data_IF_566059666766
#
_entry.id   IF_566059666766
#
_cell.length_a   1.000
_cell.length_b   1.000
_cell.length_c   1.000
_cell.angle_alpha   90.00
_cell.angle_beta   90.00
_cell.angle_gamma   90.00
#
_symmetry.space_group_name_H-M   'P 1'
#
loop_
_entity.id
_entity.type
_entity.pdbx_description
1 polymer ?
#
# COMPACT_ATOMS: atom_id res chain seq x y z
N UNK A 1 -11.77 -12.04 41.13
CA UNK A 1 -10.51 -13.24 41.61
C UNK A 1 -9.58 -12.53 41.16
N UNK A 2 -8.69 -11.65 41.97
CA UNK A 2 -7.50 -11.00 41.78
C UNK A 2 -6.35 -12.09 42.20
N UNK A 3 -5.04 -11.52 40.82
CA UNK A 3 -4.10 -12.54 41.41
C UNK A 3 -2.72 -11.39 41.60
N UNK A 4 -2.41 -12.44 43.03
CA UNK A 4 -0.89 -11.90 43.72
C UNK A 4 -0.42 -12.35 43.58
N UNK A 5 0.87 -11.69 43.19
CA UNK A 5 2.64 -11.69 43.19
C UNK A 5 2.60 -12.20 44.93
N UNK A 6 3.59 -12.56 45.18
CA UNK A 6 3.88 -12.84 46.67
C UNK A 6 5.12 -13.29 46.87
N UNK A 7 6.38 -12.62 47.46
CA UNK A 7 7.56 -12.97 47.63
C UNK A 7 7.87 -13.50 49.22
N UNK A 8 8.17 -14.38 49.72
CA UNK A 8 7.76 -14.95 51.07
C UNK A 8 9.35 -15.91 51.36
N UNK A 9 9.36 -15.94 52.65
CA UNK A 9 11.27 -16.48 53.22
C UNK A 9 10.07 -17.60 53.84
N UNK A 10 11.24 -19.00 53.65
CA UNK A 10 10.98 -20.25 54.79
C UNK A 10 11.41 -20.21 55.56
N UNK A 11 11.26 -20.94 56.76
CA UNK A 11 12.18 -20.60 58.09
C UNK A 11 13.74 -21.13 58.18
N UNK A 12 13.90 -21.76 56.95
CA UNK A 12 15.44 -21.94 56.75
C UNK A 12 16.14 -21.25 55.84
N UNK A 13 15.30 -19.95 55.72
CA UNK A 13 15.86 -18.43 55.37
C UNK A 13 15.91 -18.56 53.85
N UNK A 14 15.22 -19.10 53.10
CA UNK A 14 15.25 -19.43 51.39
C UNK A 14 13.86 -18.28 51.11
N UNK A 15 14.39 -17.87 50.28
CA UNK A 15 13.08 -16.71 49.57
C UNK A 15 12.20 -17.90 48.00
N UNK A 16 11.17 -17.75 48.26
CA UNK A 16 10.31 -17.88 47.37
C UNK A 16 9.54 -17.60 46.49
N UNK A 17 9.05 -17.08 45.61
CA UNK A 17 8.28 -16.55 44.72
C UNK A 17 7.52 -17.26 44.59
N UNK A 18 6.23 -16.77 44.49
CA UNK A 18 4.84 -17.46 43.47
C UNK A 18 3.40 -16.21 43.01
N UNK A 19 2.53 -17.10 42.80
CA UNK A 19 1.34 -16.11 42.53
C UNK A 19 -0.25 -16.94 42.75
N UNK A 20 -0.41 -16.05 43.33
CA UNK A 20 -1.59 -16.67 43.83
C UNK A 20 -2.92 -16.14 43.67
N UNK A 21 -3.77 -16.81 43.07
CA UNK A 21 -5.31 -16.10 42.54
C UNK A 21 -6.18 -15.88 44.15
N UNK A 22 -6.92 -14.97 44.77
CA UNK A 22 -7.40 -14.62 45.88
C UNK A 22 -8.16 -13.53 45.67
N UNK A 23 -9.13 -13.27 46.80
CA UNK A 23 -10.43 -11.96 46.67
C UNK A 23 -9.75 -10.71 47.21
N UNK A 24 -8.77 -10.87 48.30
CA UNK A 24 -8.09 -9.91 48.95
C UNK A 24 -6.72 -10.13 49.66
N UNK A 25 -5.39 -9.47 50.27
CA UNK A 25 -4.45 -9.37 50.74
C UNK A 25 -4.44 -10.57 51.56
N UNK A 26 -5.27 -10.27 52.55
CA UNK A 26 -5.53 -11.27 53.81
C UNK A 26 -5.75 -12.80 53.34
N UNK A 27 -6.45 -12.83 52.39
CA UNK A 27 -6.34 -14.72 51.74
C UNK A 27 -5.30 -15.11 51.80
N UNK A 28 -4.26 -14.37 50.77
CA UNK A 28 -2.72 -14.20 50.55
C UNK A 28 -2.07 -14.58 51.78
N UNK A 29 -1.73 -13.80 52.43
CA UNK A 29 -1.22 -13.77 54.08
C UNK A 29 -1.46 -15.81 54.59
N UNK A 30 -2.91 -15.84 54.68
CA UNK A 30 -3.66 -16.91 55.31
C UNK A 30 -2.82 -18.13 54.76
N UNK A 31 -3.08 -18.16 53.61
CA UNK A 31 -2.37 -19.19 52.64
C UNK A 31 -1.12 -19.11 52.71
N UNK A 32 -0.41 -18.35 52.85
CA UNK A 32 1.61 -18.40 52.88
C UNK A 32 1.45 -19.24 54.47
N UNK A 33 1.11 -18.23 55.38
CA UNK A 33 1.27 -18.52 56.72
C UNK A 33 0.94 -20.75 56.67
N UNK A 34 -0.32 -20.61 56.55
CA UNK A 34 -0.71 -21.84 55.73
C UNK A 34 0.24 -23.10 55.76
N UNK A 35 1.15 -22.45 54.90
CA UNK A 35 2.58 -22.80 54.20
C UNK A 35 3.65 -23.07 55.23
N UNK A 36 3.73 -22.28 56.06
CA UNK A 36 5.22 -21.83 56.79
C UNK A 36 5.64 -20.91 55.96
N UNK A 37 5.68 -20.37 55.05
CA UNK A 37 6.13 -18.51 54.53
C UNK A 37 5.69 -17.86 55.41
N UNK A 38 6.74 -16.62 55.80
CA UNK A 38 6.50 -15.40 55.74
C UNK A 38 6.85 -14.33 54.88
N UNK A 39 5.47 -14.01 54.50
CA UNK A 39 5.06 -12.83 53.75
C UNK A 39 6.36 -11.84 54.02
N UNK A 40 7.04 -11.37 52.81
CA UNK A 40 8.16 -9.90 53.04
C UNK A 40 7.57 -9.31 51.64
N UNK A 41 6.94 -9.73 50.63
CA UNK A 41 6.03 -8.17 49.77
C UNK A 41 5.23 -8.88 49.17
N UNK A 42 3.64 -8.35 48.89
CA UNK A 42 2.66 -9.16 48.21
C UNK A 42 1.91 -7.85 47.39
N UNK A 43 2.38 -8.18 46.21
CA UNK A 43 2.14 -6.93 45.00
C UNK A 43 0.18 -7.67 44.73
N UNK A 44 -0.45 -7.25 44.30
CA UNK A 44 -1.71 -7.38 43.43
C UNK A 44 -0.73 -7.03 41.83
N UNK A 45 -1.28 -7.97 41.83
CA UNK A 45 -0.63 -8.21 39.44
C UNK A 45 -1.97 -7.62 39.25
N UNK A 46 -2.58 -6.19 39.14
CA UNK A 46 -3.65 -5.70 38.21
C UNK A 46 -3.36 -6.52 37.07
N UNK A 47 -4.25 -7.38 36.52
CA UNK A 47 -4.39 -8.20 35.28
C UNK A 47 -4.38 -7.00 34.27
N UNK A 48 -2.94 -5.84 33.67
CA UNK A 48 -4.13 -5.66 32.31
C UNK A 48 -3.53 -6.96 31.72
N UNK A 49 -4.96 -6.61 30.73
CA UNK A 49 -5.21 -7.63 29.89
C UNK A 49 -4.33 -7.58 29.05
N UNK A 50 -2.97 -7.64 28.98
CA UNK A 50 -1.95 -8.26 27.93
C UNK A 50 -2.65 -9.28 27.22
N UNK A 51 -3.94 -9.24 26.57
CA UNK A 51 -4.22 -9.84 25.29
C UNK A 51 -2.90 -9.41 23.86
N UNK A 52 -1.95 -10.06 24.21
CA UNK A 52 -1.13 -10.09 22.99
C UNK A 52 -1.28 -11.23 22.50
N UNK A 53 -2.87 -11.02 21.83
CA UNK A 53 -3.34 -11.22 20.64
C UNK A 53 -3.02 -9.98 19.69
N UNK A 54 -2.03 -9.20 19.25
CA UNK A 54 -1.98 -8.58 18.53
C UNK A 54 -1.78 -9.20 17.15
N UNK A 55 -3.41 -9.95 17.09
CA UNK A 55 -3.48 -10.17 15.44
C UNK A 55 -3.20 -9.17 14.77
N UNK A 56 -2.01 -9.07 14.17
CA UNK A 56 -1.81 -7.47 13.29
C UNK A 56 -3.34 -7.44 12.44
N UNK A 57 -3.88 -6.65 12.59
CA UNK A 57 -4.48 -6.50 11.59
C UNK A 57 -4.39 -6.04 10.18
N UNK A 58 -4.12 -7.28 9.71
CA UNK A 58 -3.77 -7.38 8.27
C UNK A 58 -4.45 -6.67 7.58
N UNK A 59 -4.00 -5.71 6.91
CA UNK A 59 -4.94 -5.05 5.28
C UNK A 59 -5.64 -5.76 4.88
N UNK A 60 -6.26 -5.53 4.09
CA UNK A 60 -6.89 -6.80 3.23
C UNK A 60 -6.37 -6.38 1.69
N UNK A 61 -6.08 -7.77 1.50
CA UNK A 61 -5.13 -6.92 0.41
C UNK A 61 -6.05 -7.90 -0.96
N UNK A 62 -5.49 -7.41 -2.32
CA UNK A 62 -6.08 -7.52 -3.24
C UNK A 62 -5.68 -9.13 -3.42
N UNK A 63 -5.06 -10.05 -2.71
CA UNK A 63 -4.95 -11.44 -3.09
C UNK A 63 -6.11 -12.07 -1.80
N UNK A 64 -6.07 -11.59 -0.68
CA UNK A 64 -7.63 -12.13 0.07
C UNK A 64 -8.79 -11.54 -0.39
N UNK A 65 -8.90 -10.74 -1.36
CA UNK A 65 -10.43 -10.52 -1.91
C UNK A 65 -10.46 -11.81 -3.24
N UNK A 66 -9.07 -12.02 -4.23
CA UNK A 66 -9.17 -13.15 -5.03
C UNK A 66 -9.49 -14.23 -4.53
N UNK A 67 -9.41 -14.77 -3.03
CA UNK A 67 -9.36 -15.74 -2.86
C UNK A 67 -10.91 -15.81 -2.25
N UNK A 68 -11.70 -14.51 -2.04
CA UNK A 68 -12.85 -14.59 -0.71
C UNK A 68 -13.67 -14.73 -2.08
N UNK A 69 -13.46 -13.92 -3.38
CA UNK A 69 -14.44 -14.18 -4.02
C UNK A 69 -14.28 -15.20 -4.98
N UNK A 70 -13.55 -16.15 -5.42
CA UNK A 70 -12.97 -17.64 -5.89
C UNK A 70 -13.70 -18.49 -5.13
N UNK A 71 -13.72 -18.79 -4.27
CA UNK A 71 -14.14 -19.35 -2.85
C UNK A 71 -15.70 -19.27 -2.85
N UNK A 72 -16.22 -17.97 -2.88
CA UNK A 72 -17.55 -17.98 -2.95
C UNK A 72 -18.34 -17.91 -3.91
N UNK A 73 -17.89 -18.44 -5.37
CA UNK A 73 -18.43 -18.19 -6.84
C UNK A 73 -18.20 -19.70 -6.79
N UNK A 74 -17.29 -20.69 -6.28
CA UNK A 74 -17.35 -22.01 -6.42
C UNK A 74 -18.40 -22.55 -5.36
N UNK A 75 -19.12 -22.18 -4.29
CA UNK A 75 -19.93 -22.71 -3.78
C UNK A 75 -21.50 -22.00 -4.23
N UNK A 76 -21.63 -21.13 -5.00
CA UNK A 76 -22.70 -20.38 -5.28
C UNK A 76 -22.75 -21.30 -6.42
N UNK A 77 -22.13 -21.64 -7.18
CA UNK A 77 -22.06 -22.08 -8.64
C UNK A 77 -22.09 -23.79 -8.21
N UNK A 78 -21.99 -24.34 -7.36
CA UNK A 78 -22.66 -25.35 -6.64
C UNK A 78 -23.90 -25.79 -5.89
N UNK A 79 -24.84 -24.23 -5.86
CA UNK A 79 -25.42 -24.38 -5.76
C UNK A 79 -25.32 -23.68 -4.37
N UNK A 80 -24.94 -23.87 -3.14
CA UNK A 80 -25.16 -23.25 -1.75
C UNK A 80 -25.50 -22.10 -1.21
N UNK A 81 -26.33 -22.12 -0.71
CA UNK A 81 -26.80 -20.64 -0.49
C UNK A 81 -25.72 -19.24 -0.01
N UNK A 82 -26.55 -18.44 -0.21
CA UNK A 82 -25.24 -17.11 0.08
C UNK A 82 -25.56 -17.24 1.23
N UNK A 83 -26.40 -16.82 2.70
CA UNK A 83 -25.59 -17.48 4.00
C UNK A 83 -24.90 -18.79 4.07
N UNK A 84 -24.74 -19.58 3.53
CA UNK A 84 -24.05 -20.68 3.86
C UNK A 84 -22.86 -20.67 3.30
N UNK A 85 -22.79 -20.06 2.08
CA UNK A 85 -21.43 -19.44 1.58
C UNK A 85 -20.73 -18.52 2.91
N UNK A 86 -21.30 -17.49 3.36
CA UNK A 86 -20.74 -17.03 4.21
C UNK A 86 -20.40 -17.52 5.40
N UNK A 87 -21.01 -18.23 5.60
CA UNK A 87 -20.46 -19.09 6.84
C UNK A 87 -19.22 -20.05 7.06
N UNK A 88 -19.17 -20.58 5.91
CA UNK A 88 -17.90 -21.33 5.56
C UNK A 88 -16.78 -20.40 5.01
N UNK A 89 -17.01 -19.15 4.78
CA UNK A 89 -16.24 -18.13 4.15
C UNK A 89 -15.37 -17.23 5.68
N UNK A 90 -16.39 -17.25 6.56
CA UNK A 90 -15.78 -16.47 7.85
C UNK A 90 -15.70 -17.60 8.61
N UNK A 91 -15.15 -18.76 8.75
CA UNK A 91 -14.92 -20.15 9.38
C UNK A 91 -13.31 -20.09 8.97
N UNK A 92 -13.19 -19.86 7.05
CA UNK A 92 -12.16 -20.47 6.25
C UNK A 92 -10.95 -19.17 6.02
N UNK A 93 -11.43 -18.16 6.36
CA UNK A 93 -10.37 -16.78 6.36
C UNK A 93 -9.52 -16.64 7.17
N UNK A 94 -8.39 -16.54 6.38
CA UNK A 94 -6.79 -16.45 7.35
C UNK A 94 -6.96 -15.06 7.81
N UNK A 95 -6.99 -14.28 6.71
CA UNK A 95 -7.15 -12.48 7.25
C UNK A 95 -8.12 -12.21 8.51
N UNK A 96 -7.61 -12.44 9.33
CA UNK A 96 -8.43 -12.32 10.55
C UNK A 96 -9.54 -10.40 10.33
N UNK A 97 -9.06 -9.51 9.66
CA UNK A 97 -9.70 -8.41 9.53
C UNK A 97 -11.20 -8.48 8.62
N UNK A 98 -10.70 -9.42 7.33
CA UNK A 98 -11.54 -9.90 6.66
C UNK A 98 -12.59 -10.97 7.13
N UNK A 99 -11.82 -11.80 8.13
CA UNK A 99 -13.16 -12.59 8.22
C UNK A 99 -14.21 -12.17 9.16
N UNK A 100 -13.50 -11.21 10.18
CA UNK A 100 -14.44 -9.84 11.23
C UNK A 100 -15.18 -9.26 10.10
N UNK A 101 -15.10 -9.21 9.17
CA UNK A 101 -15.87 -8.38 7.99
C UNK A 101 -17.22 -9.39 7.54
N UNK A 102 -16.31 -10.64 7.34
CA UNK A 102 -17.49 -11.48 6.98
C UNK A 102 -18.18 -11.96 7.65
N UNK A 103 -18.27 -11.89 9.00
CA UNK A 103 -18.96 -12.06 10.25
C UNK A 103 -20.09 -10.97 10.17
N UNK A 104 -19.76 -9.83 10.15
CA UNK A 104 -20.75 -8.61 10.36
C UNK A 104 -21.48 -9.10 9.20
N UNK A 105 -20.84 -9.02 7.98
CA UNK A 105 -21.74 -9.60 6.37
C UNK A 105 -22.61 -10.48 6.90
N UNK A 106 -22.46 -11.68 7.06
CA UNK A 106 -23.45 -12.75 7.95
C UNK A 106 -24.53 -12.35 8.52
N UNK A 107 -24.08 -11.98 9.85
CA UNK A 107 -24.92 -11.38 10.39
C UNK A 107 -26.52 -10.58 10.37
N UNK A 108 -25.86 -9.46 9.08
CA UNK A 108 -26.75 -8.92 8.57
C UNK A 108 -27.42 -9.28 7.68
N UNK A 109 -26.74 -10.13 7.00
CA UNK A 109 -28.13 -10.76 5.77
C UNK A 109 -28.90 -11.83 6.42
N UNK A 110 -28.11 -12.88 7.46
CA UNK A 110 -29.06 -13.43 8.42
C UNK A 110 -30.48 -12.48 8.82
N UNK A 111 -30.34 -11.44 9.38
CA UNK A 111 -31.10 -10.24 9.78
C UNK A 111 -32.01 -10.11 8.36
N UNK A 112 -32.08 -10.26 7.52
CA UNK A 112 -32.82 -10.02 6.14
C UNK A 112 -32.27 -9.18 5.19
N UNK A 113 -31.00 -8.36 5.52
CA UNK A 113 -30.68 -7.05 4.31
C UNK A 113 -30.34 -8.07 3.01
N UNK A 114 -29.99 -7.59 2.09
CA UNK A 114 -29.48 -8.07 0.92
C UNK A 114 -27.70 -7.80 1.40
N UNK A 115 -27.18 -8.75 0.60
CA UNK A 115 -25.73 -8.91 0.69
C UNK A 115 -24.96 -7.83 -0.02
N UNK A 116 -25.80 -7.25 -0.59
CA UNK A 116 -25.21 -5.57 -1.31
C UNK A 116 -25.21 -4.77 -0.28
N UNK A 117 -26.63 -4.08 0.41
CA UNK A 117 -26.33 -3.78 1.48
C UNK A 117 -25.87 -3.98 2.75
N UNK A 118 -25.27 -5.19 3.31
CA UNK A 118 -24.41 -5.51 4.20
C UNK A 118 -23.10 -5.43 3.62
N UNK A 119 -22.46 -5.32 2.42
CA UNK A 119 -21.09 -4.79 2.05
C UNK A 119 -21.11 -3.50 2.01
N UNK A 120 -22.31 -3.03 1.54
CA UNK A 120 -22.12 -1.20 1.44
C UNK A 120 -21.69 -0.56 2.61
N UNK A 121 -22.04 -1.53 4.16
CA UNK A 121 -21.86 -0.62 5.25
C UNK A 121 -20.13 -0.64 5.53
N UNK A 122 -19.08 -1.65 4.60
CA UNK A 122 -17.85 -1.45 4.84
C UNK A 122 -17.70 -1.07 3.39
N UNK A 123 -17.66 0.36 2.63
CA UNK A 123 -17.42 0.91 1.48
C UNK A 123 -16.02 1.50 1.96
N UNK A 124 -15.77 1.74 3.09
CA UNK A 124 -14.52 2.53 4.14
C UNK A 124 -13.25 1.42 3.38
N UNK A 125 -13.43 0.11 3.72
CA UNK A 125 -12.55 -0.99 3.50
C UNK A 125 -12.71 -1.65 2.44
N UNK A 126 -13.62 -2.14 2.07
CA UNK A 126 -14.18 -2.82 0.32
C UNK A 126 -14.06 -2.04 -0.31
N UNK A 127 -13.57 -2.19 -1.79
CA UNK A 127 -13.46 -1.53 -3.16
C UNK A 127 -14.79 -1.40 -3.41
N UNK A 128 -15.55 -0.16 -4.18
CA UNK A 128 -16.59 0.01 -4.59
C UNK A 128 -16.75 -0.97 -5.33
N UNK A 129 -15.86 -1.36 -6.65
CA UNK A 129 -16.39 -2.39 -7.70
C UNK A 129 -16.87 -3.74 -7.02
N UNK A 130 -16.42 -4.14 -5.51
CA UNK A 130 -16.91 -5.28 -5.64
C UNK A 130 -18.39 -5.45 -4.77
N UNK A 131 -18.47 -4.31 -4.33
CA UNK A 131 -19.96 -4.44 -3.76
C UNK A 131 -21.16 -3.48 -4.90
N UNK A 132 -20.47 -2.57 -6.07
CA UNK A 132 -21.35 -2.53 -6.76
C UNK A 132 -21.70 -4.04 -8.12
N UNK A 133 -20.98 -4.74 -7.97
CA UNK A 133 -21.08 -5.54 -8.99
C UNK A 133 -21.35 -6.66 -8.38
N UNK A 134 -21.56 -7.12 -7.12
CA UNK A 134 -22.38 -7.76 -6.00
C UNK A 134 -23.64 -7.34 -6.04
N UNK A 135 -24.41 -5.92 -6.37
CA UNK A 135 -25.33 -5.37 -5.98
C UNK A 135 -26.36 -5.88 -7.31
N UNK A 136 -25.31 -5.86 -8.57
CA UNK A 136 -26.18 -5.87 -9.47
C UNK A 136 -26.64 -7.52 -10.03
N UNK A 137 -25.30 -8.25 -9.14
CA UNK A 137 -25.64 -10.10 -9.56
C UNK A 137 -26.68 -10.37 -8.88
N UNK A 138 -27.04 -9.34 -7.62
CA UNK A 138 -28.20 -9.93 -6.65
C UNK A 138 -29.21 -9.50 -7.37
N UNK A 139 -29.04 -8.23 -8.11
CA UNK A 139 -30.62 -7.83 -8.71
C UNK A 139 -31.11 -8.68 -9.70
N UNK A 140 -29.78 -9.22 -10.87
CA UNK A 140 -29.96 -9.92 -11.60
C UNK A 140 -30.07 -10.99 -11.94
N UNK A 141 -29.66 -11.95 -10.73
CA UNK A 141 -29.40 -13.28 -10.41
C UNK A 141 -28.19 -14.23 -10.36
N UNK A 142 -27.34 -13.12 -11.33
CA UNK A 142 -26.25 -13.42 -12.17
C UNK A 142 -25.24 -13.75 -11.01
N UNK A 143 -24.90 -13.66 -9.47
CA UNK A 143 -24.04 -14.02 -8.77
C UNK A 143 -22.86 -14.60 -9.21
N UNK A 144 -22.94 -16.03 -9.55
CA UNK A 144 -22.08 -16.94 -9.99
C UNK A 144 -21.25 -16.05 -10.78
N UNK A 145 -21.69 -15.35 -12.24
CA UNK A 145 -20.63 -15.15 -13.00
C UNK A 145 -20.04 -13.90 -12.58
N UNK A 146 -20.60 -12.60 -11.78
CA UNK A 146 -19.46 -11.67 -10.89
C UNK A 146 -19.02 -11.98 -10.51
N UNK A 147 -19.31 -13.24 -9.54
CA UNK A 147 -17.81 -13.05 -8.61
C UNK A 147 -16.59 -14.36 -9.25
N UNK A 148 -17.11 -14.78 -10.25
CA UNK A 148 -16.29 -15.14 -11.39
C UNK A 148 -15.28 -14.43 -11.64
N UNK A 149 -15.60 -13.29 -12.83
CA UNK A 149 -15.49 -12.06 -12.79
C UNK A 149 -14.43 -11.26 -11.79
N UNK A 150 -15.08 -11.01 -10.87
CA UNK A 150 -14.15 -10.36 -9.76
C UNK A 150 -13.14 -11.26 -9.08
N UNK A 151 -13.10 -12.47 -9.08
CA UNK A 151 -11.81 -13.30 -8.89
C UNK A 151 -10.96 -13.01 -9.82
N UNK A 152 -11.12 -13.37 -11.03
CA UNK A 152 -10.24 -12.91 -12.31
C UNK A 152 -9.62 -11.30 -12.04
N UNK A 153 -10.63 -10.42 -11.91
CA UNK A 153 -9.88 -9.01 -11.96
C UNK A 153 -9.02 -8.88 -10.75
N UNK A 154 -9.43 -9.15 -9.57
CA UNK A 154 -8.33 -9.51 -8.02
C UNK A 154 -7.14 -9.91 -8.32
N UNK A 155 -7.23 -11.11 -8.98
CA UNK A 155 -6.11 -12.02 -9.11
C UNK A 155 -5.00 -11.47 -10.26
N UNK A 156 -5.61 -10.68 -11.31
CA UNK A 156 -4.77 -9.86 -12.43
C UNK A 156 -4.27 -8.42 -11.31
N UNK A 157 -4.94 -8.01 -10.35
CA UNK A 157 -4.80 -6.77 -9.74
C UNK A 157 -3.38 -7.50 -9.04
N UNK A 158 -3.39 -8.67 -7.73
CA UNK A 158 -2.95 -9.19 -7.14
C UNK A 158 -1.30 -9.32 -7.93
N UNK A 159 -1.68 -9.57 -9.17
CA UNK A 159 -0.39 -10.26 -10.22
C UNK A 159 0.47 -9.00 -10.27
N UNK A 160 0.07 -7.82 -10.76
CA UNK A 160 0.46 -6.50 -10.69
C UNK A 160 1.26 -5.72 -9.21
N UNK A 161 0.78 -5.98 -8.70
CA UNK A 161 1.07 -6.02 -7.02
C UNK A 161 2.13 -6.08 -6.54
N UNK A 162 2.24 -7.18 -7.07
CA UNK A 162 3.50 -8.81 -6.48
C UNK A 162 4.53 -8.28 -8.05
N UNK A 163 4.55 -8.95 -9.06
CA UNK A 163 5.39 -7.98 -9.65
C UNK A 163 6.25 -6.68 -9.35
N UNK A 164 5.34 -5.68 -8.78
CA UNK A 164 5.57 -4.43 -8.39
C UNK A 164 6.43 -4.91 -7.05
N UNK A 165 6.66 -5.31 -5.96
CA UNK A 165 6.60 -5.90 -4.77
C UNK A 165 7.89 -6.59 -5.18
N UNK A 166 8.40 -7.40 -5.61
CA UNK A 166 9.26 -8.18 -6.09
C UNK A 166 9.99 -7.24 -6.79
N UNK A 167 10.13 -6.98 -7.87
CA UNK A 167 10.80 -5.83 -8.83
C UNK A 167 11.39 -4.96 -7.73
N UNK A 168 10.92 -4.35 -6.89
CA UNK A 168 11.48 -3.13 -5.90
C UNK A 168 12.13 -3.68 -5.18
N UNK A 169 11.90 -4.97 -4.97
CA UNK A 169 13.26 -5.85 -3.49
C UNK A 169 14.60 -5.79 -3.94
N UNK A 170 15.26 -5.54 -5.18
CA UNK A 170 16.81 -5.34 -5.92
C UNK A 170 17.11 -4.20 -5.56
N UNK A 171 16.55 -3.41 -6.20
CA UNK A 171 16.65 -1.96 -5.77
C UNK A 171 16.66 -1.42 -4.46
N UNK A 172 16.41 -1.72 -3.82
CA UNK A 172 15.77 -1.20 -2.25
C UNK A 172 16.70 -2.23 -1.41
N UNK A 173 17.38 -3.60 -1.73
CA UNK A 173 18.55 -4.07 -1.10
C UNK A 173 20.09 -3.21 -1.25
N UNK A 174 19.56 -2.90 -2.83
CA UNK A 174 21.42 -2.37 -3.48
C UNK A 174 21.23 -0.80 -2.50
N UNK A 175 19.97 -0.06 -3.17
CA UNK A 175 20.47 1.02 -2.29
C UNK A 175 20.66 1.21 -0.65
N UNK A 176 19.98 0.56 0.34
CA UNK A 176 20.52 0.08 1.22
C UNK A 176 22.17 -0.04 1.49
N UNK A 177 22.61 -0.99 0.59
CA UNK A 177 23.91 -1.11 0.69
C UNK A 177 24.70 -0.29 0.23
N UNK A 178 24.22 0.78 -0.80
CA UNK A 178 24.92 2.09 -1.22
C UNK A 178 24.74 2.65 -0.43
N UNK A 179 24.02 3.69 0.22
CA UNK A 179 23.51 4.45 1.40
C UNK A 179 24.48 4.13 2.97
N UNK A 180 24.38 2.48 3.36
CA UNK A 180 25.90 2.31 4.10
C UNK A 180 26.94 2.44 3.97
N UNK A 181 27.40 2.17 2.59
CA UNK A 181 28.90 2.23 2.30
C UNK A 181 28.98 3.60 2.32
N UNK A 182 28.35 4.62 1.66
CA UNK A 182 28.61 6.12 1.68
C UNK A 182 28.41 6.50 2.91
N UNK A 183 28.03 5.90 4.22
CA UNK A 183 27.48 6.91 5.73
C UNK A 183 28.58 6.37 6.06
N UNK A 184 28.94 4.68 5.96
CA UNK A 184 30.58 4.52 6.35
C UNK A 184 31.63 5.43 5.91
N UNK A 185 31.92 5.30 4.51
CA UNK A 185 33.06 6.21 4.19
C UNK A 185 32.98 7.90 4.89
N UNK A 186 31.47 8.65 5.00
CA UNK A 186 31.80 9.66 5.25
C UNK A 186 31.62 9.79 7.17
N UNK A 187 31.20 9.01 7.57
CA UNK A 187 31.37 8.88 9.05
C UNK A 187 32.53 8.27 9.85
N UNK A 188 33.66 7.49 8.90
CA UNK A 188 34.41 6.74 9.20
C UNK A 188 35.71 6.88 8.54
N UNK A 189 35.66 7.19 7.19
CA UNK A 189 36.95 7.25 6.19
C UNK A 189 37.63 8.38 6.11
N UNK A 190 36.31 9.54 6.06
CA UNK A 190 36.49 10.78 5.45
C UNK A 190 37.22 11.51 6.44
N UNK A 191 37.17 11.45 7.97
CA UNK A 191 37.47 11.86 9.31
C UNK A 191 38.94 11.36 9.46
N UNK A 192 39.08 10.41 9.24
CA UNK A 192 40.75 9.89 9.22
C UNK A 192 41.62 10.30 8.27
N UNK A 193 41.19 10.91 7.06
CA UNK A 193 41.61 11.51 6.28
C UNK A 193 41.92 12.85 6.96
N UNK A 194 40.92 13.51 7.26
CA UNK A 194 40.93 15.01 8.01
C UNK A 194 42.08 15.36 8.87
N UNK A 195 42.31 14.14 9.95
CA UNK A 195 43.08 14.22 10.49
C UNK A 195 44.55 14.39 10.20
N UNK A 196 44.79 13.76 9.12
CA UNK A 196 46.08 13.62 8.18
C UNK A 196 46.51 15.25 7.89
N UNK A 197 45.80 15.81 7.16
CA UNK A 197 45.60 17.12 6.52
C UNK A 197 45.19 18.04 7.24
N UNK A 198 44.89 18.00 8.49
CA UNK A 198 44.78 19.41 9.44
C UNK A 198 45.93 19.51 9.67
N UNK A 199 47.03 19.12 9.89
CA UNK A 199 47.68 19.23 10.72
C UNK A 199 49.22 19.84 9.54
N UNK A 200 48.64 19.94 8.35
CA UNK A 200 49.94 20.47 7.68
C UNK A 200 49.29 21.61 6.77
N UNK A 201 48.55 22.46 7.23
CA UNK A 201 48.79 23.69 7.34
C UNK A 201 48.34 24.37 5.41
N UNK A 202 47.97 23.78 4.52
CA UNK A 202 47.91 23.53 3.07
C UNK A 202 45.97 23.79 3.18
N UNK A 203 45.68 24.96 1.80
CA UNK A 203 44.75 25.37 1.87
C UNK A 203 43.76 24.53 1.30
N UNK A 204 42.97 23.72 1.69
CA UNK A 204 42.34 22.29 1.13
C UNK A 204 41.67 22.98 -0.18
N UNK A 205 41.28 21.91 -1.66
CA UNK A 205 40.65 22.06 -2.17
C UNK A 205 39.13 22.48 -2.67
N UNK A 206 38.64 22.61 -2.96
CA UNK A 206 37.17 23.01 -2.98
C UNK A 206 36.55 21.72 -2.89
N UNK A 207 36.28 21.20 -3.92
CA UNK A 207 35.95 19.09 -3.26
C UNK A 207 35.95 18.84 -2.16
N UNK A 208 37.37 18.94 -1.67
CA UNK A 208 37.76 18.46 -0.05
C UNK A 208 36.87 19.29 0.94
N UNK A 209 36.61 20.06 0.78
CA UNK A 209 36.12 21.69 1.48
C UNK A 209 34.26 20.68 1.27
N UNK A 210 33.79 20.46 0.21
CA UNK A 210 32.33 20.30 0.73
C UNK A 210 31.94 19.15 0.56
N UNK A 211 33.16 17.72 0.69
CA UNK A 211 33.32 16.70 0.89
C UNK A 211 33.18 16.66 2.84
N UNK A 212 33.81 17.93 2.92
CA UNK A 212 34.00 17.78 4.93
C UNK A 212 33.06 18.41 5.05
N UNK A 213 32.44 19.43 4.53
CA UNK A 213 31.02 20.05 4.70
C UNK A 213 30.15 19.09 5.21
N UNK A 214 29.95 18.12 4.29
CA UNK A 214 29.10 16.94 4.49
C UNK A 214 28.98 15.81 5.37
N UNK A 215 30.46 15.52 5.40
CA UNK A 215 30.82 14.32 6.69
C UNK A 215 30.12 14.99 8.43
N UNK A 216 30.95 16.38 8.53
CA UNK A 216 30.79 16.68 9.58
C UNK A 216 29.03 17.02 9.77
N UNK A 217 28.14 17.19 8.74
CA UNK A 217 26.80 17.45 8.91
C UNK A 217 26.38 16.33 9.35
N UNK A 218 27.09 14.75 8.60
CA UNK A 218 26.64 13.45 8.36
C UNK A 218 26.96 12.44 9.97
N UNK A 219 28.36 13.76 10.76
CA UNK A 219 28.57 12.40 11.73
C UNK A 219 27.81 13.30 12.79
N UNK A 220 27.14 14.57 12.77
CA UNK A 220 26.20 14.98 13.96
C UNK A 220 25.03 14.09 13.93
N UNK A 221 24.99 13.35 14.70
CA UNK A 221 23.62 12.57 14.72
C UNK A 221 22.46 13.85 14.59
N UNK A 222 22.19 15.00 15.21
CA UNK A 222 21.10 15.79 15.20
C UNK A 222 20.85 16.01 14.09
N UNK A 223 21.27 16.32 12.74
CA UNK A 223 21.40 16.99 11.47
C UNK A 223 20.16 16.00 10.92
N UNK A 224 20.90 14.63 11.19
CA UNK A 224 19.61 13.21 10.54
C UNK A 224 18.60 13.23 11.11
N UNK A 225 18.23 13.48 12.38
CA UNK A 225 16.96 14.00 13.17
C UNK A 225 16.21 14.87 12.59
N UNK A 226 17.09 15.57 12.67
CA UNK A 226 16.15 17.17 11.72
C UNK A 226 15.86 17.09 10.57
N UNK A 227 17.02 16.19 9.32
CA UNK A 227 16.12 15.46 7.94
C UNK A 227 15.10 14.59 8.50
N UNK A 228 15.33 13.83 8.70
CA UNK A 228 14.39 12.81 9.15
C UNK A 228 13.02 13.43 9.71
N UNK A 229 12.99 14.75 10.37
CA UNK A 229 11.77 15.00 11.08
C UNK A 229 10.82 16.17 10.17
N UNK A 230 11.62 16.83 9.33
CA UNK A 230 11.61 17.53 7.80
C UNK A 230 10.96 16.95 7.01
N UNK A 231 11.77 15.73 6.24
CA UNK A 231 10.51 14.56 5.65
C UNK A 231 9.88 14.07 6.23
N UNK A 232 9.62 13.63 7.52
CA UNK A 232 8.09 13.12 7.64
C UNK A 232 6.94 14.75 7.81
N UNK A 233 7.50 15.65 8.20
CA UNK A 233 6.82 16.52 7.88
C UNK A 233 6.56 16.75 6.63
N UNK A 234 7.11 17.05 5.90
CA UNK A 234 6.96 17.64 4.34
C UNK A 234 5.52 16.20 3.75
N UNK A 235 6.45 14.77 4.12
CA UNK A 235 5.37 13.76 3.73
C UNK A 235 4.05 13.65 4.57
N UNK A 236 4.00 14.54 5.16
CA UNK A 236 2.31 14.15 6.10
C UNK A 236 1.83 15.65 5.41
N UNK A 237 2.07 16.71 5.42
CA UNK A 237 1.59 17.81 4.66
C UNK A 237 1.07 17.52 3.21
N UNK A 238 1.92 17.09 2.66
CA UNK A 238 1.67 16.61 1.49
C UNK A 238 0.54 15.31 1.18
N UNK A 239 0.79 14.34 1.60
CA UNK A 239 0.11 12.94 2.38
C UNK A 239 -1.61 14.49 2.32
N UNK A 240 -1.31 14.72 3.02
CA UNK A 240 -2.86 16.10 3.61
C UNK A 240 -3.07 16.78 2.34
N UNK A 241 -2.41 17.27 1.49
CA UNK A 241 -2.46 17.82 0.58
C UNK A 241 -3.38 17.30 -0.95
N UNK A 242 -2.37 16.21 -0.83
CA UNK A 242 -2.97 15.37 -2.05
C UNK A 242 -4.31 14.46 -1.68
N UNK A 243 -5.21 14.84 -0.59
CA UNK A 243 -6.35 14.23 -0.23
C UNK A 243 -7.52 15.02 -0.64
N UNK A 244 -6.88 16.51 -0.20
CA UNK A 244 -8.06 17.45 -1.26
C UNK A 244 -8.42 17.68 -2.60
N UNK A 245 -9.08 17.71 -2.74
CA UNK A 245 -10.09 17.95 -4.15
C UNK A 245 -9.04 19.04 -5.21
N UNK A 246 -8.93 20.47 -4.63
CA UNK A 246 -7.80 21.13 -5.34
C UNK A 246 -6.25 20.51 -5.17
N UNK A 247 -5.74 19.95 -4.29
CA UNK A 247 -4.54 19.13 -4.35
C UNK A 247 -4.75 17.86 -5.62
N UNK A 248 -5.57 16.98 -5.77
CA UNK A 248 -5.72 15.92 -6.57
C UNK A 248 -5.22 16.84 -8.21
N UNK A 249 -6.64 17.75 -8.28
CA UNK A 249 -6.43 18.63 -9.56
C UNK A 249 -4.75 19.26 -10.43
N UNK A 250 -4.37 20.03 -9.13
CA UNK A 250 -2.99 20.54 -9.59
C UNK A 250 -1.81 19.57 -9.88
N UNK A 251 -1.76 18.62 -8.64
CA UNK A 251 -0.88 17.23 -8.81
C UNK A 251 -1.22 16.46 -10.49
N UNK A 252 -2.56 16.03 -10.63
CA UNK A 252 -2.98 15.49 -11.98
C UNK A 252 -2.39 16.62 -12.99
N UNK A 253 -2.77 17.98 -13.00
CA UNK A 253 -2.49 18.62 -13.68
C UNK A 253 -0.88 18.64 -14.27
N UNK A 254 -0.01 18.52 -13.07
CA UNK A 254 1.33 18.55 -13.13
C UNK A 254 1.31 17.54 -13.60
N UNK A 255 1.46 16.31 -13.37
CA UNK A 255 1.66 14.79 -13.71
C UNK A 255 1.43 14.88 -15.24
N UNK A 256 0.44 15.17 -16.21
CA UNK A 256 0.13 15.28 -16.87
C UNK A 256 0.92 16.11 -18.23
N UNK A 257 1.90 16.97 -17.66
CA UNK A 257 2.47 17.90 -18.49
C UNK A 257 3.81 17.16 -18.27
N UNK A 258 4.41 16.24 -17.64
CA UNK A 258 5.58 15.87 -17.42
C UNK A 258 5.85 15.11 -18.76
N UNK A 259 7.11 14.99 -19.88
CA UNK A 259 7.01 13.96 -21.13
C UNK A 259 7.12 12.90 -20.28
N UNK A 260 6.95 11.59 -21.31
CA UNK A 260 6.63 10.20 -21.08
C UNK A 260 6.22 9.50 -19.51
N UNK A 261 6.11 10.70 -18.16
CA UNK A 261 4.84 10.32 -17.01
C UNK A 261 3.57 10.70 -17.37
N UNK A 262 3.53 11.85 -18.02
CA UNK A 262 2.08 12.14 -18.26
C UNK A 262 1.47 10.88 -19.21
N UNK A 263 2.04 10.47 -20.59
CA UNK A 263 1.62 9.35 -21.56
C UNK A 263 1.41 8.15 -20.42
N UNK A 264 2.21 7.19 -19.70
CA UNK A 264 1.75 6.49 -19.10
C UNK A 264 0.81 6.64 -17.78
N UNK A 265 0.65 7.78 -17.34
CA UNK A 265 -0.37 8.10 -16.37
C UNK A 265 -1.81 8.06 -17.28
N UNK A 266 -1.70 8.47 -18.43
CA UNK A 266 -3.32 8.26 -19.43
C UNK A 266 -2.97 6.77 -19.87
N UNK A 267 -2.45 5.97 -19.95
CA UNK A 267 -2.33 4.66 -19.94
C UNK A 267 -3.00 3.56 -18.40
N UNK A 268 -2.40 4.63 -17.53
CA UNK A 268 -3.25 3.97 -16.60
C UNK A 268 -4.56 4.09 -16.21
N UNK A 269 -4.81 5.55 -16.71
CA UNK A 269 -6.37 5.87 -16.87
C UNK A 269 -7.31 5.11 -17.43
N UNK A 270 -6.39 4.78 -18.66
CA UNK A 270 -7.59 4.05 -20.03
C UNK A 270 -7.70 2.64 -19.54
N UNK A 271 -6.91 1.85 -18.43
CA UNK A 271 -6.99 0.63 -18.34
C UNK A 271 -7.66 0.69 -17.67
N UNK A 272 -7.72 1.35 -16.57
CA UNK A 272 -8.71 1.47 -14.88
C UNK A 272 -10.42 1.63 -15.67
N UNK A 273 -10.52 2.79 -16.36
CA UNK A 273 -11.98 2.66 -16.96
C UNK A 273 -12.20 1.91 -17.90
N UNK A 274 -11.10 0.99 -18.65
CA UNK A 274 -11.85 0.35 -19.97
C UNK A 274 -12.07 -1.08 -19.23
N UNK A 275 -11.12 -1.21 -18.51
CA UNK A 275 -11.61 -2.70 -17.39
C UNK A 275 -12.39 -2.80 -16.30
N UNK A 276 -12.82 -1.72 -16.09
CA UNK A 276 -13.72 -1.44 -14.93
C UNK A 276 -15.43 -1.10 -15.94
N UNK A 277 -16.01 -0.72 -16.53
CA UNK A 277 -16.32 -0.59 -17.79
C UNK A 277 -16.52 -2.23 -18.42
N UNK A 278 -15.67 -2.65 -19.43
CA UNK A 278 -15.65 -4.20 -19.76
C UNK A 278 -16.66 -5.06 -18.35
N UNK A 279 -15.84 -5.28 -17.62
CA UNK A 279 -16.59 -5.78 -16.23
C UNK A 279 -18.15 -6.06 -16.01
N UNK A 280 -18.63 -4.15 -16.29
CA UNK A 280 -20.04 -3.97 -16.01
C UNK A 280 -20.76 -4.24 -17.27
N UNK A 281 -20.58 -3.64 -18.24
CA UNK A 281 -20.54 -4.15 -19.27
C UNK A 281 -20.74 -5.79 -19.65
N UNK A 282 -20.28 -6.92 -19.67
CA UNK A 282 -20.01 -8.16 -19.89
C UNK A 282 -20.65 -8.96 -18.34
N UNK A 283 -21.30 -8.35 -17.15
CA UNK A 283 -22.05 -8.80 -16.54
C UNK A 283 -23.64 -8.22 -16.56
N UNK A 284 -24.16 -7.62 -18.01
CA UNK A 284 -25.10 -6.90 -18.18
C UNK A 284 -25.85 -5.67 -17.54
N UNK A 285 -24.81 -5.09 -17.34
CA UNK A 285 -24.95 -3.53 -16.28
C UNK A 285 -25.27 -2.90 -17.53
N UNK A 286 -26.12 -2.17 -17.52
CA UNK A 286 -26.56 -0.98 -18.52
C UNK A 286 -26.04 -0.09 -18.40
N UNK A 287 -25.16 0.79 -19.46
CA UNK A 287 -24.33 1.76 -19.81
C UNK A 287 -24.34 3.21 -18.90
N UNK A 288 -24.99 3.48 -18.94
CA UNK A 288 -25.43 4.76 -17.89
C UNK A 288 -25.01 4.05 -16.06
N UNK A 289 -25.32 3.06 -15.80
CA UNK A 289 -25.17 2.71 -14.54
C UNK A 289 -24.07 2.48 -14.48
N UNK A 290 -23.14 1.58 -15.65
CA UNK A 290 -22.00 0.94 -15.58
C UNK A 290 -20.53 2.35 -15.38
N UNK A 291 -21.36 3.62 -15.92
CA UNK A 291 -20.72 5.03 -16.06
C UNK A 291 -20.20 5.27 -14.52
N UNK A 292 -21.67 5.12 -13.75
CA UNK A 292 -21.69 5.63 -12.63
C UNK A 292 -20.56 5.03 -11.44
N UNK A 293 -20.47 3.80 -12.08
CA UNK A 293 -19.65 2.79 -10.93
C UNK A 293 -18.04 3.18 -11.36
N UNK A 294 -17.53 3.30 -12.73
CA UNK A 294 -16.49 3.67 -13.20
C UNK A 294 -16.29 5.05 -13.12
N UNK A 295 -16.87 5.88 -12.70
CA UNK A 295 -16.70 6.93 -11.74
C UNK A 295 -15.88 7.03 -10.69
N UNK A 296 -16.64 6.65 -9.89
CA UNK A 296 -15.52 5.84 -8.54
C UNK A 296 -14.68 4.96 -8.46
N UNK A 297 -14.09 4.19 -9.98
CA UNK A 297 -12.83 3.23 -9.81
C UNK A 297 -12.03 3.94 -10.25
N UNK A 298 -12.36 4.83 -11.08
CA UNK A 298 -11.12 5.22 -12.03
C UNK A 298 -10.31 6.11 -10.93
N UNK A 299 -10.54 6.79 -9.67
CA UNK A 299 -10.32 7.96 -8.59
C UNK A 299 -9.04 8.61 -9.22
N UNK A 300 -9.79 9.30 -10.53
CA UNK A 300 -9.28 10.67 -11.03
C UNK A 300 -10.33 11.73 -11.09
N UNK A 301 -10.22 12.94 -10.29
CA UNK A 301 -11.03 13.68 -10.36
C UNK A 301 -11.53 14.28 -11.42
N UNK A 302 -10.28 14.46 -12.48
CA UNK A 302 -10.81 15.01 -14.34
C UNK A 302 -11.43 14.18 -15.06
N UNK A 303 -11.26 12.39 -14.25
CA UNK A 303 -12.19 11.88 -15.22
C UNK A 303 -13.40 11.80 -14.44
N UNK A 304 -13.16 11.50 -13.38
CA UNK A 304 -14.78 11.78 -12.57
C UNK A 304 -15.71 13.05 -12.72
N UNK A 305 -15.20 14.48 -13.08
CA UNK A 305 -15.72 15.24 -13.48
C UNK A 305 -16.63 15.29 -15.25
N UNK A 306 -15.58 14.70 -16.14
CA UNK A 306 -15.60 14.01 -16.89
C UNK A 306 -17.13 13.43 -17.71
N UNK A 307 -16.93 12.16 -16.74
CA UNK A 307 -17.73 11.19 -16.54
C UNK A 307 -19.09 11.52 -16.35
N UNK A 308 -19.16 12.34 -15.50
CA UNK A 308 -21.04 13.45 -15.23
C UNK A 308 -20.92 13.37 -16.36
N UNK A 309 -20.43 14.25 -17.25
CA UNK A 309 -21.17 15.24 -18.43
C UNK A 309 -21.46 14.44 -19.37
N UNK A 310 -20.28 13.17 -19.54
CA UNK A 310 -20.32 12.20 -20.47
C UNK A 310 -21.97 11.40 -20.18
N UNK A 311 -22.41 11.14 -19.06
CA UNK A 311 -23.36 10.23 -18.87
C UNK A 311 -24.61 11.54 -19.31
N UNK A 312 -24.68 12.76 -19.20
CA UNK A 312 -25.78 13.37 -19.19
C UNK A 312 -26.21 13.83 -20.89
N UNK A 313 -24.84 13.51 -22.02
CA UNK A 313 -25.12 13.57 -22.93
C UNK A 313 -25.49 12.09 -23.71
N UNK A 314 -24.86 11.09 -23.26
CA UNK A 314 -25.35 9.98 -23.62
C UNK A 314 -27.23 9.64 -23.40
N UNK A 315 -27.56 10.18 -21.91
CA UNK A 315 -28.92 10.39 -21.76
C UNK A 315 -29.98 11.01 -22.49
N UNK A 316 -28.99 12.01 -23.22
CA UNK A 316 -29.26 12.88 -24.70
C UNK A 316 -29.43 12.45 -25.74
N UNK A 317 -29.25 10.95 -26.04
CA UNK A 317 -29.01 10.32 -27.12
C UNK A 317 -27.62 10.52 -28.02
N UNK A 318 -26.09 10.54 -27.54
CA UNK A 318 -25.36 11.32 -27.93
C UNK A 318 -24.74 9.76 -27.91
N UNK A 319 -23.83 8.84 -28.70
CA UNK A 319 -22.69 8.73 -28.63
C UNK A 319 -22.00 8.62 -27.58
N UNK A 320 -21.20 7.26 -27.29
CA UNK A 320 -20.43 7.46 -26.05
C UNK A 320 -19.09 8.14 -26.30
N UNK A 321 -18.38 7.35 -27.23
CA UNK A 321 -16.82 7.80 -28.13
C UNK A 321 -16.97 9.70 -27.89
N UNK A 322 -17.87 10.27 -28.49
CA UNK A 322 -17.67 11.67 -28.48
C UNK A 322 -17.68 12.19 -27.85
N UNK A 323 -18.58 12.52 -26.83
CA UNK A 323 -18.48 12.87 -25.32
C UNK A 323 -17.64 12.85 -24.25
N UNK A 324 -16.94 11.15 -24.32
CA UNK A 324 -15.65 10.78 -23.61
C UNK A 324 -13.96 11.04 -24.46
N UNK A 325 -14.52 11.70 -25.52
CA UNK A 325 -12.93 12.27 -26.65
C UNK A 325 -12.45 13.60 -26.29
N UNK A 326 -13.86 14.57 -26.04
CA UNK A 326 -14.38 15.88 -24.58
C UNK A 326 -13.47 15.88 -23.61
N UNK A 327 -12.93 14.68 -23.07
CA UNK A 327 -12.23 14.70 -22.07
C UNK A 327 -10.92 15.05 -22.16
N UNK A 328 -10.37 14.34 -23.04
CA UNK A 328 -9.32 14.96 -23.43
C UNK A 328 -7.76 14.36 -22.77
N UNK A 329 -8.23 13.13 -21.57
CA UNK A 329 -7.20 12.43 -21.02
C UNK A 329 -7.11 11.04 -21.59
N UNK A 330 -8.17 10.35 -21.74
CA UNK A 330 -7.93 9.36 -22.78
C UNK A 330 -7.13 9.49 -24.56
N UNK A 331 -6.04 7.63 -24.38
CA UNK A 331 -5.65 7.76 -25.62
C UNK A 331 -6.64 7.44 -26.84
N UNK A 332 -6.16 8.23 -28.12
CA UNK A 332 -7.28 8.40 -28.83
C UNK A 332 -7.85 6.92 -29.66
N UNK A 333 -6.86 5.95 -29.26
CA UNK A 333 -7.31 4.39 -29.41
C UNK A 333 -8.59 3.80 -28.97
N UNK A 334 -8.52 4.94 -27.78
CA UNK A 334 -9.64 4.33 -27.10
C UNK A 334 -11.03 4.92 -27.32
N UNK A 335 -10.75 5.93 -27.69
CA UNK A 335 -12.39 6.43 -28.28
C UNK A 335 -12.64 6.27 -29.61
N UNK A 336 -11.95 5.88 -30.49
CA UNK A 336 -12.11 5.23 -31.38
C UNK A 336 -12.84 3.50 -31.36
N UNK A 337 -12.42 2.80 -30.97
CA UNK A 337 -12.44 1.44 -30.34
C UNK A 337 -13.60 1.23 -29.65
N UNK A 338 -14.41 2.54 -28.83
CA UNK A 338 -15.55 2.95 -28.55
C UNK A 338 -16.62 2.75 -29.35
N UNK A 339 -16.09 4.30 -30.26
CA UNK A 339 -17.25 4.27 -31.76
C UNK A 339 -17.36 2.94 -32.41
N UNK A 340 -16.14 2.25 -32.63
CA UNK A 340 -16.33 1.00 -33.48
C UNK A 340 -17.40 -0.31 -32.61
N UNK A 341 -17.33 -0.38 -31.42
CA UNK A 341 -18.02 -1.43 -30.49
C UNK A 341 -18.82 -0.72 -30.70
N UNK A 342 -19.48 0.93 -30.71
CA UNK A 342 -20.97 0.40 -30.32
C UNK A 342 -21.61 0.67 -31.62
N UNK A 343 -21.16 1.03 -32.84
CA UNK A 343 -21.59 0.93 -34.12
C UNK A 343 -22.01 -0.77 -34.53
N UNK A 344 -20.92 -1.47 -34.05
CA UNK A 344 -21.06 -2.99 -34.24
C UNK A 344 -21.77 -3.64 -33.34
N UNK A 345 -22.72 -3.02 -32.27
CA UNK A 345 -23.47 -3.59 -31.29
C UNK A 345 -22.37 -4.22 -30.08
N UNK A 346 -20.94 -4.47 -30.21
CA UNK A 346 -20.29 -5.22 -29.47
C UNK A 346 -19.21 -4.22 -28.24
N UNK A 347 -19.97 -3.36 -28.05
CA UNK A 347 -19.02 -2.36 -26.99
C UNK A 347 -18.43 -2.98 -25.66
N UNK A 348 -18.85 -4.05 -25.39
CA UNK A 348 -18.74 -5.44 -24.35
C UNK A 348 -17.28 -5.93 -24.88
N UNK A 349 -17.32 -6.71 -25.41
CA UNK A 349 -16.45 -7.48 -26.26
C UNK A 349 -15.07 -6.19 -26.08
N UNK A 350 -15.40 -5.20 -27.11
CA UNK A 350 -14.54 -4.27 -27.76
C UNK A 350 -13.75 -3.42 -26.66
N UNK A 351 -14.29 -3.18 -25.67
CA UNK A 351 -14.01 -2.44 -24.27
C UNK A 351 -12.94 -3.92 -23.72
N UNK A 352 -13.36 -4.79 -23.63
CA UNK A 352 -12.31 -6.09 -23.03
C UNK A 352 -11.12 -5.98 -24.29
N UNK A 353 -10.80 -6.12 -25.34
CA UNK A 353 -9.90 -6.10 -25.69
C UNK A 353 -9.27 -4.74 -26.36
N UNK A 354 -9.79 -3.41 -25.54
CA UNK A 354 -9.38 -1.99 -25.18
C UNK A 354 -8.36 -2.41 -24.00
N UNK A 355 -9.16 -2.74 -22.80
CA UNK A 355 -8.62 -3.32 -21.43
C UNK A 355 -7.29 -3.73 -21.77
N UNK A 356 -7.90 -5.42 -21.85
CA UNK A 356 -6.60 -5.88 -22.55
C UNK A 356 -5.17 -5.34 -22.96
N UNK A 357 -5.19 -4.71 -23.58
CA UNK A 357 -4.37 -4.02 -24.47
C UNK A 357 -3.10 -3.15 -23.44
N UNK A 358 -4.08 -1.99 -22.69
CA UNK A 358 -3.32 -1.38 -22.12
C UNK A 358 -3.17 -2.00 -20.60
N UNK A 359 -3.69 -3.12 -20.01
CA UNK A 359 -3.21 -4.11 -19.03
C UNK A 359 -1.81 -4.27 -19.79
N UNK A 360 -1.48 -4.70 -20.93
CA UNK A 360 -0.39 -5.36 -21.31
C UNK A 360 0.58 -3.91 -21.44
N UNK A 361 0.38 -2.88 -21.92
CA UNK A 361 1.05 -1.75 -22.30
C UNK A 361 1.34 -1.07 -20.98
N UNK A 362 0.67 -1.22 -19.82
CA UNK A 362 1.27 -1.09 -18.49
C UNK A 362 2.09 -2.00 -17.70
N UNK A 363 1.97 -3.59 -18.43
CA UNK A 363 2.77 -4.25 -17.50
C UNK A 363 4.23 -4.17 -18.49
N UNK A 364 4.50 -3.99 -19.48
CA UNK A 364 5.81 -3.43 -20.37
C UNK A 364 5.90 -1.98 -19.52
N UNK A 365 5.52 -1.28 -19.88
CA UNK A 365 5.84 0.00 -19.38
C UNK A 365 6.62 -0.33 -17.77
N UNK A 366 5.79 -0.67 -16.79
CA UNK A 366 6.19 -1.07 -15.52
C UNK A 366 7.81 -1.65 -15.18
N UNK A 367 7.56 -2.65 -16.40
CA UNK A 367 8.80 -3.53 -16.42
C UNK A 367 9.87 -2.99 -16.86
N UNK A 368 9.92 -1.81 -18.10
CA UNK A 368 10.85 -1.14 -17.94
C UNK A 368 10.95 0.20 -17.41
N UNK A 369 10.65 0.54 -16.74
CA UNK A 369 10.47 1.55 -15.58
C UNK A 369 11.79 0.71 -14.64
N UNK A 370 11.05 -0.26 -14.00
CA UNK A 370 12.07 -1.31 -12.89
C UNK A 370 13.47 -1.30 -13.89
N UNK A 371 13.70 -1.70 -15.14
CA UNK A 371 15.20 -2.25 -15.47
C UNK A 371 15.39 -1.03 -15.86
N UNK A 372 15.37 0.19 -15.87
CA UNK A 372 16.30 1.72 -15.92
C UNK A 372 16.59 1.97 -14.33
N UNK A 373 16.07 1.39 -13.47
CA UNK A 373 16.55 1.69 -12.15
C UNK A 373 17.75 1.16 -11.95
N UNK A 374 18.28 -0.21 -11.99
CA UNK A 374 19.64 -0.65 -11.74
C UNK A 374 20.59 0.03 -12.08
N UNK A 375 20.90 0.16 -13.63
CA UNK A 375 22.00 1.47 -14.34
C UNK A 375 21.60 2.23 -13.72
N UNK A 376 20.66 3.29 -13.59
CA UNK A 376 20.94 4.24 -12.73
C UNK A 376 21.69 4.61 -11.76
N UNK A 377 20.89 3.69 -11.05
CA UNK A 377 21.38 3.36 -9.24
C UNK A 377 22.74 3.04 -8.95
N UNK A 378 23.34 2.39 -10.33
CA UNK A 378 24.94 1.82 -10.09
C UNK A 378 25.63 3.24 -10.32
N UNK A 379 25.19 3.86 -11.98
CA UNK A 379 25.92 5.08 -12.20
C UNK A 379 25.94 6.46 -11.10
N UNK A 380 24.78 6.36 -10.63
CA UNK A 380 24.43 7.25 -9.47
C UNK A 380 25.63 6.95 -8.18
N UNK A 381 25.94 5.53 -7.98
CA UNK A 381 26.78 5.10 -6.83
C UNK A 381 28.41 5.65 -7.46
N UNK A 382 28.71 5.03 -8.49
CA UNK A 382 29.49 4.93 -8.95
C UNK A 382 30.41 6.80 -8.83
N UNK A 383 29.75 7.32 -9.13
CA UNK A 383 29.77 9.04 -9.33
C UNK A 383 29.83 9.61 -8.23
N UNK A 384 29.15 9.20 -7.25
CA UNK A 384 29.16 9.32 -5.97
C UNK A 384 30.54 9.26 -5.01
N UNK A 385 30.52 7.52 -5.09
CA UNK A 385 31.73 7.41 -4.73
C UNK A 385 33.61 7.53 -5.04
N UNK A 386 33.34 7.80 -6.75
CA UNK A 386 34.04 8.40 -7.40
C UNK A 386 34.51 10.06 -7.09
N UNK A 387 33.73 10.82 -6.98
CA UNK A 387 33.40 12.16 -6.05
C UNK A 387 34.22 11.99 -4.66
N UNK A 388 33.75 10.71 -3.65
CA UNK A 388 34.61 10.69 -2.50
C UNK A 388 35.73 10.30 -2.60
N UNK A 389 36.52 9.42 -3.99
CA UNK A 389 37.23 8.80 -4.25
C UNK A 389 38.69 10.30 -4.33
N UNK A 390 38.29 11.24 -5.58
CA UNK A 390 38.85 12.19 -6.18
C UNK A 390 38.85 13.30 -5.42
N UNK A 391 38.18 14.04 -4.12
CA UNK A 391 38.28 14.57 -3.26
C UNK A 391 39.07 14.27 -2.29
N UNK A 392 39.40 12.70 -1.84
CA UNK A 392 40.35 12.53 -1.05
C UNK A 392 42.01 12.83 -1.56
N UNK A 393 42.01 11.90 -2.68
CA UNK A 393 43.40 11.94 -3.48
C UNK A 393 43.85 13.66 -4.32
N UNK A 394 42.84 14.52 -4.24
CA UNK A 394 43.15 15.86 -4.91
C UNK A 394 44.35 16.86 -3.77
N UNK A 395 44.19 16.25 -2.32
CA UNK A 395 45.19 17.74 -1.59
C UNK A 395 46.36 16.53 -1.68
N UNK A 396 46.55 15.48 -1.85
CA UNK A 396 47.87 14.45 -1.77
C UNK A 396 48.54 15.35 -3.19
N UNK A 397 48.01 15.12 -3.95
CA UNK A 397 48.61 16.06 -5.31
C UNK A 397 49.03 17.35 -5.42
N UNK A 398 48.40 18.02 -4.43
CA UNK A 398 48.71 19.32 -4.30
C UNK A 398 49.68 19.30 -3.14
N UNK A 399 49.85 18.33 -2.31
CA UNK A 399 51.14 18.42 -1.51
C UNK A 399 52.12 17.96 -2.49
N UNK A 400 52.40 17.14 -3.39
CA UNK A 400 53.04 16.49 -4.58
C UNK A 400 53.57 18.24 -5.24
N UNK A 401 53.06 18.83 -5.56
CA UNK A 401 53.52 20.03 -6.40
C UNK A 401 54.15 21.33 -5.57
N UNK A 402 53.87 21.08 -4.10
CA UNK A 402 54.48 21.88 -3.62
C UNK A 402 55.99 21.61 -2.79
N UNK A 403 56.08 20.43 -2.79
CA UNK A 403 57.57 19.88 -2.35
C UNK A 403 58.86 19.71 -3.41
N UNK A 404 58.15 20.38 -4.75
CA UNK A 404 59.12 20.39 -5.79
C UNK A 404 58.92 21.98 -6.28
#
# INVERSE_FOLDING_TARGET
MASFAYTAKTSAGAIVTGKFDANDVDNVVSFLRNKGLFPMDIKEVTAVRKGITSKSRKRISSNDLAIFCRQFYTMVNAGVSVIGCLDLLRKQTENTKLAELINEVYDDVQKGNSLSEALSLHSNTLPVILISMIEVGEVSGTLDMVLDKLAAHFIKENRIRQKIKTAMMYPMIIGFIAVAVVIFMLAFVVPKFMSMFSSMGTGLPLPTKILLGISHTISNIWFLIGAASFISVAYYLFSKFKRTVKGRLIITGIILKIPKVGKNYRKILASRFSRALSLLLETGVPLIQALEVVEKVVNNQVVSDGLVKVKEEIKRGSSLASPLEGIGIFPVMVTQMISIGEEAGSLDEIIGKVADFYDEELDTSISQLISLIEPVMILVLALIVGFIVIAMIMPVFGMYKNMG
#
